data_IF_430734147944
#
_entry.id   IF_430734147944
#
_cell.length_a   1.000
_cell.length_b   1.000
_cell.length_c   1.000
_cell.angle_alpha   90.00
_cell.angle_beta   90.00
_cell.angle_gamma   90.00
#
_symmetry.space_group_name_H-M   'P 1'
#
loop_
_entity.id
_entity.type
_entity.pdbx_description
1 polymer ?
#
# COMPACT_ATOMS: atom_id res chain seq x y z
N UNK A 1 6.62 -20.59 2.03
CA UNK A 1 7.92 -20.26 2.11
C UNK A 1 8.67 -19.24 1.08
N UNK A 2 9.45 -18.84 1.03
CA UNK A 2 10.16 -18.15 0.46
C UNK A 2 9.94 -18.27 -1.32
N UNK A 3 10.11 -17.02 -2.47
CA UNK A 3 10.04 -18.06 -4.08
C UNK A 3 11.91 -18.38 -3.92
N UNK A 4 12.90 -18.47 -3.22
CA UNK A 4 14.11 -19.26 -2.73
C UNK A 4 13.84 -20.24 -2.29
N UNK A 5 12.99 -20.52 -1.98
CA UNK A 5 12.53 -21.85 -1.10
C UNK A 5 12.84 -21.61 0.49
N UNK A 6 13.48 -20.60 1.18
CA UNK A 6 13.36 -20.61 2.36
C UNK A 6 12.35 -20.76 3.29
N UNK A 7 12.37 -21.55 4.19
CA UNK A 7 10.74 -21.15 5.41
C UNK A 7 11.02 -19.67 5.35
N UNK A 8 9.57 -19.20 5.61
CA UNK A 8 9.09 -17.69 6.13
C UNK A 8 8.90 -18.59 7.58
N UNK A 9 9.53 -17.18 8.62
CA UNK A 9 9.55 -17.22 10.26
C UNK A 9 8.97 -16.20 10.52
N UNK A 10 8.27 -16.78 12.02
CA UNK A 10 8.14 -15.07 13.09
C UNK A 10 9.18 -13.96 13.02
N UNK A 11 10.69 -14.88 12.64
CA UNK A 11 11.43 -13.76 12.69
C UNK A 11 11.78 -12.65 11.91
N UNK A 12 11.47 -13.15 10.12
CA UNK A 12 10.81 -12.40 9.45
C UNK A 12 9.84 -11.36 9.24
N UNK A 13 8.80 -11.57 10.41
CA UNK A 13 7.83 -10.09 10.75
C UNK A 13 8.29 -9.53 11.85
N UNK A 14 9.43 -10.12 12.75
CA UNK A 14 10.10 -9.12 13.85
C UNK A 14 10.81 -8.53 13.19
N UNK A 15 11.50 -8.75 12.31
CA UNK A 15 12.38 -8.10 11.73
C UNK A 15 11.82 -6.84 11.05
N UNK A 16 11.04 -6.82 9.84
CA UNK A 16 10.50 -6.38 9.08
C UNK A 16 9.46 -5.52 9.87
N UNK A 17 8.80 -5.41 11.11
CA UNK A 17 8.55 -3.96 11.43
C UNK A 17 9.23 -3.45 13.13
N UNK A 18 10.08 -4.15 12.98
CA UNK A 18 11.81 -3.10 13.55
C UNK A 18 11.76 -2.32 12.68
N UNK A 19 12.12 -2.43 11.33
CA UNK A 19 12.66 -1.93 10.07
C UNK A 19 11.31 -0.63 9.84
N UNK A 20 9.99 -1.24 10.24
CA UNK A 20 8.87 -0.76 9.67
C UNK A 20 9.35 0.82 10.88
N UNK A 21 9.20 0.27 11.76
CA UNK A 21 9.41 1.85 13.11
C UNK A 21 10.78 2.55 13.14
N UNK A 22 11.60 1.57 12.74
CA UNK A 22 13.21 2.57 12.41
C UNK A 22 13.26 3.75 11.56
N UNK A 23 13.12 4.62 12.02
CA UNK A 23 13.67 5.97 11.62
C UNK A 23 14.63 6.49 10.55
N UNK A 24 16.01 5.97 10.56
CA UNK A 24 16.25 5.48 9.39
C UNK A 24 16.04 4.72 8.20
N UNK A 25 15.11 3.90 8.34
CA UNK A 25 14.05 3.35 7.25
C UNK A 25 13.16 4.04 6.15
N UNK A 26 12.92 5.22 7.57
CA UNK A 26 11.89 6.07 6.57
C UNK A 26 10.82 6.00 6.25
N UNK A 27 10.14 4.93 6.22
CA UNK A 27 9.03 4.29 6.36
C UNK A 27 7.62 5.10 6.37
N UNK A 28 6.93 5.42 5.29
CA UNK A 28 5.90 6.57 5.21
C UNK A 28 5.02 5.48 6.26
N UNK A 29 4.90 4.41 6.18
CA UNK A 29 3.54 4.00 6.93
C UNK A 29 4.08 3.47 8.50
N UNK A 30 5.35 3.98 8.46
CA UNK A 30 5.68 3.67 10.11
C UNK A 30 4.45 3.95 11.60
N UNK A 31 3.85 5.21 11.27
CA UNK A 31 2.61 5.33 12.18
C UNK A 31 1.54 3.98 12.32
N UNK A 32 1.91 3.33 11.35
CA UNK A 32 -0.09 2.49 11.74
C UNK A 32 0.80 1.41 12.51
N UNK A 33 1.97 1.46 12.82
CA UNK A 33 2.72 0.49 13.59
C UNK A 33 2.59 1.14 15.85
N UNK A 34 1.79 2.64 15.95
CA UNK A 34 1.95 2.99 16.85
C UNK A 34 1.30 2.66 17.95
N UNK A 35 0.33 1.67 17.71
CA UNK A 35 -0.64 1.09 19.05
C UNK A 35 0.53 -0.32 19.65
N UNK A 36 1.92 -0.64 18.87
CA UNK A 36 2.60 -1.60 19.02
C UNK A 36 3.44 -1.20 20.47
N UNK A 37 4.00 -1.58 21.39
CA UNK A 37 4.53 -1.17 22.15
C UNK A 37 5.82 -0.71 22.17
N UNK A 38 6.06 0.47 22.86
CA UNK A 38 7.80 1.09 22.17
C UNK A 38 7.58 1.37 20.78
N UNK A 39 6.58 1.44 19.91
CA UNK A 39 6.52 1.87 18.83
C UNK A 39 6.92 3.49 18.33
N UNK A 40 6.31 4.37 18.97
CA UNK A 40 6.70 5.69 19.27
C UNK A 40 7.80 6.35 19.40
N UNK A 41 8.52 5.72 20.60
CA UNK A 41 9.51 6.20 21.53
C UNK A 41 10.76 5.76 20.30
N UNK A 42 10.29 4.66 19.55
CA UNK A 42 11.50 4.14 18.73
C UNK A 42 11.34 4.86 17.37
N UNK A 43 10.05 5.36 17.11
CA UNK A 43 10.05 6.92 15.72
C UNK A 43 10.77 7.47 15.62
N UNK A 44 10.28 8.17 17.45
CA UNK A 44 11.28 9.28 18.06
C UNK A 44 13.06 9.14 18.09
N UNK A 45 13.08 8.19 17.62
CA UNK A 45 14.77 8.01 17.86
C UNK A 45 14.73 7.75 19.42
N UNK A 46 14.02 7.99 20.14
CA UNK A 46 14.60 7.59 21.80
C UNK A 46 14.67 6.48 22.18
N UNK A 47 14.55 5.09 21.12
CA UNK A 47 14.79 3.77 21.56
C UNK A 47 15.01 2.95 20.55
N UNK A 48 15.97 2.10 20.64
CA UNK A 48 16.22 0.97 20.02
C UNK A 48 15.13 -0.13 18.85
N UNK A 49 15.17 0.10 17.49
CA UNK A 49 14.26 -0.72 17.07
C UNK A 49 13.99 -2.37 17.35
N UNK A 50 15.44 -2.77 18.32
CA UNK A 50 15.17 -4.08 18.51
C UNK A 50 14.44 -4.47 20.10
N UNK A 51 13.81 -3.01 20.89
CA UNK A 51 13.22 -3.27 21.86
C UNK A 51 11.12 -2.83 21.37
N UNK A 52 11.23 -3.20 20.17
CA UNK A 52 9.68 -3.13 19.69
C UNK A 52 9.12 -3.91 20.88
N UNK A 53 7.67 -3.99 21.00
CA UNK A 53 6.88 -5.21 21.57
C UNK A 53 6.80 -6.23 20.62
N UNK A 54 7.49 -6.72 19.60
CA UNK A 54 7.15 -7.72 18.86
C UNK A 54 8.15 -8.68 19.57
N UNK A 55 8.05 -9.92 19.29
CA UNK A 55 9.20 -11.68 19.72
C UNK A 55 8.59 -12.47 18.87
N UNK A 56 9.43 -13.14 18.16
CA UNK A 56 9.42 -14.46 17.89
C UNK A 56 9.37 -15.51 19.17
N UNK A 57 8.32 -16.44 19.62
CA UNK A 57 8.35 -17.37 20.35
C UNK A 57 9.23 -18.44 20.02
N UNK A 58 8.59 -19.08 18.38
CA UNK A 58 9.19 -19.64 17.97
C UNK A 58 9.35 -19.35 16.23
N UNK A 59 9.82 -20.65 15.73
CA UNK A 59 9.65 -20.23 14.06
C UNK A 59 8.28 -19.76 13.74
N UNK A 60 7.33 -20.46 14.10
CA UNK A 60 5.84 -19.99 13.72
C UNK A 60 4.95 -19.26 14.77
N UNK A 61 5.54 -18.58 15.77
CA UNK A 61 4.50 -18.19 17.25
C UNK A 61 5.23 -16.57 17.30
N UNK A 62 4.55 -15.94 16.85
CA UNK A 62 4.54 -14.37 17.10
C UNK A 62 3.93 -13.94 18.46
N UNK A 63 4.71 -13.18 19.33
CA UNK A 63 4.27 -12.22 20.36
C UNK A 63 4.34 -11.25 20.34
N UNK A 64 2.93 -10.73 20.50
CA UNK A 64 2.99 -8.88 20.49
C UNK A 64 2.13 -8.25 21.27
N UNK A 65 2.58 -7.52 21.87
CA UNK A 65 2.54 -6.25 23.22
C UNK A 65 1.76 -5.15 22.26
N UNK A 66 0.65 -4.75 22.92
CA UNK A 66 -0.26 -3.36 22.49
C UNK A 66 0.05 -2.70 23.49
N UNK A 67 0.04 -1.26 23.12
CA UNK A 67 0.08 0.17 24.99
C UNK A 67 -1.33 0.11 25.15
N UNK A 68 -2.76 -0.48 24.18
CA UNK A 68 -4.00 -0.41 24.49
C UNK A 68 -4.71 -1.37 23.90
N UNK A 69 -5.75 -1.98 24.21
CA UNK A 69 -6.83 -2.75 23.55
C UNK A 69 -6.95 -1.91 22.17
N UNK A 70 -6.66 -2.57 21.12
CA UNK A 70 -6.73 -2.31 19.89
C UNK A 70 -7.70 -3.55 18.71
N UNK A 71 -9.16 -3.22 18.76
CA UNK A 71 -10.07 -3.86 18.05
C UNK A 71 -9.82 -4.30 16.62
N UNK A 72 -9.09 -2.91 15.92
CA UNK A 72 -8.84 -3.74 14.56
C UNK A 72 -7.41 -3.92 14.16
N UNK A 73 -6.52 -3.91 14.92
CA UNK A 73 -5.25 -4.63 15.10
C UNK A 73 -4.74 -5.51 14.30
N UNK A 74 -6.31 -6.71 14.30
CA UNK A 74 -5.86 -7.73 13.43
C UNK A 74 -5.86 -7.59 11.90
N UNK A 75 -7.08 -6.48 11.47
CA UNK A 75 -6.78 -5.74 10.18
C UNK A 75 -6.03 -5.02 9.55
N UNK A 76 -5.10 -4.39 10.46
CA UNK A 76 -3.60 -3.88 10.10
C UNK A 76 -2.78 -4.91 9.54
N UNK A 77 -2.92 -5.54 10.05
CA UNK A 77 -2.19 -7.00 9.79
C UNK A 77 -1.90 -7.54 8.08
N UNK A 78 -3.12 -6.59 7.28
CA UNK A 78 -3.36 -7.79 6.11
C UNK A 78 -2.88 -6.25 5.10
N UNK A 79 -2.38 -5.17 5.47
CA UNK A 79 -1.66 -3.89 5.07
C UNK A 79 0.08 -4.33 4.33
N UNK A 80 0.09 -3.89 3.75
CA UNK A 80 1.22 -4.37 3.35
C UNK A 80 2.56 -3.80 4.00
N UNK A 81 2.69 -2.48 4.92
CA UNK A 81 3.57 -2.21 5.76
C UNK A 81 3.73 -3.43 6.54
N UNK A 82 3.38 -4.56 7.00
CA UNK A 82 3.30 -5.74 8.01
C UNK A 82 4.06 -6.61 7.20
N UNK A 83 4.13 -6.62 6.32
CA UNK A 83 4.43 -8.12 5.28
C UNK A 83 5.70 -8.43 5.66
N UNK A 84 6.24 -9.75 6.24
CA UNK A 84 7.39 -10.06 6.47
C UNK A 84 8.74 -9.60 5.65
N UNK A 85 9.42 -9.75 6.05
CA UNK A 85 10.60 -9.52 5.09
C UNK A 85 11.92 -10.49 5.26
N UNK A 86 12.89 -11.03 4.65
CA UNK A 86 13.42 -11.94 4.74
C UNK A 86 14.85 -10.97 5.53
N UNK A 87 15.01 -11.17 6.53
CA UNK A 87 16.42 -10.39 7.13
C UNK A 87 18.08 -10.62 6.04
N UNK A 88 18.45 -11.80 5.98
CA UNK A 88 19.51 -12.27 5.29
C UNK A 88 19.12 -11.23 3.73
N UNK A 89 18.78 -11.70 3.09
CA UNK A 89 17.88 -11.37 1.79
C UNK A 89 18.21 -9.49 1.73
N UNK A 90 17.27 -8.95 2.51
CA UNK A 90 17.24 -7.53 3.17
C UNK A 90 19.09 -6.82 2.95
N UNK A 91 19.35 -7.50 3.78
CA UNK A 91 20.65 -7.05 3.91
C UNK A 91 21.33 -7.15 3.27
N UNK A 92 21.65 -8.10 2.47
CA UNK A 92 22.70 -8.75 1.09
C UNK A 92 21.97 -7.52 0.05
N UNK A 93 21.02 -7.33 -0.58
CA UNK A 93 20.62 -6.29 -1.32
C UNK A 93 20.88 -5.22 -0.92
N UNK A 94 20.82 -5.02 0.30
CA UNK A 94 20.83 -3.25 0.55
C UNK A 94 19.85 -2.06 0.08
N UNK A 95 20.64 -1.07 -0.42
CA UNK A 95 20.14 -0.27 -1.01
C UNK A 95 19.62 -0.48 -2.14
N UNK A 96 19.45 -1.66 -2.70
CA UNK A 96 18.70 -2.34 -3.82
C UNK A 96 17.53 -3.00 -3.36
N UNK A 97 17.30 -3.29 -2.61
CA UNK A 97 16.27 -4.03 -2.30
C UNK A 97 14.84 -3.35 -2.58
N UNK A 98 14.14 -3.68 -3.34
CA UNK A 98 12.95 -3.85 -3.50
C UNK A 98 13.00 -2.56 -5.41
N UNK A 99 14.27 -2.40 -5.50
CA UNK A 99 14.41 -1.86 -6.48
C UNK A 99 14.48 -2.05 -8.15
N UNK A 100 13.88 -3.88 -8.35
CA UNK A 100 14.04 -4.50 -9.83
C UNK A 100 13.27 -5.76 -9.02
N UNK A 101 13.06 -7.06 -10.10
CA UNK A 101 12.66 -8.29 -9.88
C UNK A 101 13.24 -9.12 -9.07
N UNK A 102 14.86 -8.88 -9.41
CA UNK A 102 16.48 -9.09 -8.93
C UNK A 102 15.97 -9.21 -7.62
N UNK A 103 16.06 -7.96 -7.22
CA UNK A 103 16.11 -7.08 -5.75
C UNK A 103 14.83 -7.29 -5.05
N UNK A 104 13.59 -8.30 -4.94
CA UNK A 104 12.47 -9.00 -4.64
C UNK A 104 12.10 -10.34 -4.09
N UNK A 105 12.14 -10.51 -2.88
CA UNK A 105 12.10 -11.77 -2.49
C UNK A 105 10.44 -12.02 -2.25
N UNK A 106 10.14 -12.73 -2.57
CA UNK A 106 8.15 -12.88 -2.56
C UNK A 106 7.64 -14.12 -1.48
N UNK A 107 6.86 -14.09 -1.01
CA UNK A 107 6.18 -15.30 -0.44
C UNK A 107 4.51 -15.41 -0.82
N UNK A 108 4.03 -14.55 -1.75
CA UNK A 108 2.46 -14.87 -1.72
C UNK A 108 2.41 -15.24 -3.14
N UNK A 109 1.60 -15.15 -3.82
CA UNK A 109 0.54 -15.98 -5.21
C UNK A 109 1.46 -15.70 -5.99
N UNK A 110 2.21 -14.70 -6.06
CA UNK A 110 2.73 -14.30 -7.38
C UNK A 110 4.29 -13.78 -7.09
N UNK A 111 5.30 -14.19 -8.16
CA UNK A 111 7.03 -13.72 -7.90
C UNK A 111 6.66 -12.44 -9.20
N UNK A 112 7.56 -11.20 -8.91
CA UNK A 112 7.66 -10.04 -10.29
C UNK A 112 8.70 -10.38 -11.03
N UNK A 113 9.02 -10.30 -12.69
CA UNK A 113 10.02 -10.45 -13.42
C UNK A 113 9.64 -9.53 -14.22
N UNK A 114 11.16 -9.32 -15.07
CA UNK A 114 11.04 -8.49 -16.21
C UNK A 114 10.95 -7.16 -15.89
N UNK A 115 11.12 -6.68 -14.54
CA UNK A 115 11.11 -5.32 -14.07
C UNK A 115 12.33 -5.00 -13.56
N UNK A 116 12.82 -3.72 -14.37
CA UNK A 116 14.34 -3.17 -14.14
C UNK A 116 14.37 -1.83 -13.01
N UNK A 117 13.03 -1.83 -12.48
CA UNK A 117 12.96 -0.70 -11.65
C UNK A 117 13.00 0.73 -11.84
N UNK A 118 12.76 0.68 -13.65
CA UNK A 118 12.16 1.39 -14.48
C UNK A 118 11.28 1.90 -15.36
N UNK A 119 11.33 0.39 -16.02
CA UNK A 119 10.54 -0.02 -16.95
C UNK A 119 8.50 0.48 -16.46
N UNK A 120 8.01 0.38 -17.61
CA UNK A 120 6.61 0.89 -17.42
C UNK A 120 5.74 -1.00 -17.33
N UNK A 121 6.40 -1.68 -17.51
CA UNK A 121 5.89 -3.38 -17.96
C UNK A 121 6.62 -3.97 -16.82
N UNK A 122 6.03 -5.16 -16.41
CA UNK A 122 6.42 -6.13 -16.00
C UNK A 122 5.65 -7.47 -15.83
N UNK A 123 6.13 -8.61 -15.24
CA UNK A 123 4.98 -9.73 -15.48
C UNK A 123 4.87 -10.40 -13.71
N UNK A 124 3.99 -10.79 -13.18
CA UNK A 124 3.44 -11.31 -12.38
C UNK A 124 3.19 -12.80 -12.62
N UNK A 125 4.63 -13.49 -12.46
CA UNK A 125 4.10 -14.96 -12.43
C UNK A 125 3.74 -15.85 -11.33
N UNK A 126 3.20 -17.14 -11.40
CA UNK A 126 2.98 -17.78 -10.13
C UNK A 126 3.93 -18.34 -9.57
N UNK A 127 3.80 -18.07 -7.82
CA UNK A 127 4.40 -18.70 -7.38
C UNK A 127 4.12 -20.51 -6.84
N UNK A 128 4.77 -20.99 -7.26
CA UNK A 128 4.61 -22.20 -7.04
C UNK A 128 4.88 -23.01 -5.60
N UNK A 129 5.68 -22.27 -5.18
CA UNK A 129 5.88 -22.20 -3.44
C UNK A 129 5.33 -21.89 -2.56
N UNK A 130 4.52 -21.06 -3.09
CA UNK A 130 3.17 -20.35 -2.20
C UNK A 130 2.02 -21.07 -1.64
N UNK A 131 2.10 -21.44 -0.40
CA UNK A 131 1.34 -21.98 0.49
C UNK A 131 -0.14 -22.67 0.12
N UNK A 132 -0.61 -21.83 -1.05
CA UNK A 132 -1.82 -21.82 -1.38
C UNK A 132 -2.33 -21.49 -3.25
N UNK A 133 -0.84 -22.17 -3.64
CA UNK A 133 -0.63 -22.28 -5.41
C UNK A 133 -1.81 -22.97 -5.82
N UNK A 134 -2.49 -24.37 -5.42
CA UNK A 134 -3.24 -24.69 -5.71
C UNK A 134 -4.80 -23.57 -5.86
N UNK A 135 -5.01 -22.83 -5.44
CA UNK A 135 -5.75 -22.09 -5.34
C UNK A 135 -5.89 -21.05 -6.29
N UNK A 136 -4.73 -20.62 -6.89
CA UNK A 136 -3.95 -20.11 -7.85
C UNK A 136 -4.53 -20.52 -9.48
N UNK A 137 -5.14 -19.62 -10.44
CA UNK A 137 -5.80 -19.99 -11.33
C UNK A 137 -5.02 -19.26 -12.02
N UNK A 138 -4.25 -17.76 -12.31
CA UNK A 138 -3.79 -17.38 -13.45
C UNK A 138 -2.38 -18.34 -13.04
N UNK A 139 -1.65 -18.37 -14.68
CA UNK A 139 -0.25 -18.67 -14.86
C UNK A 139 0.74 -17.08 -14.82
N UNK A 140 -0.21 -16.46 -15.34
CA UNK A 140 0.98 -14.98 -15.65
C UNK A 140 -0.07 -13.80 -15.51
N UNK A 141 0.03 -12.79 -15.20
CA UNK A 141 -0.51 -11.80 -15.23
C UNK A 141 0.43 -10.15 -15.77
N UNK A 142 0.42 -10.19 -16.89
CA UNK A 142 1.51 -9.04 -17.91
C UNK A 142 1.10 -7.28 -17.37
N UNK A 143 1.68 -6.80 -16.57
CA UNK A 143 1.13 -5.59 -16.07
C UNK A 143 2.12 -4.53 -16.70
N UNK A 144 1.22 -2.94 -17.49
CA UNK A 144 1.47 -2.42 -18.12
C UNK A 144 1.42 -1.05 -17.55
N UNK A 145 1.91 -0.16 -17.23
CA UNK A 145 1.76 1.36 -16.87
C UNK A 145 0.94 2.47 -18.12
N UNK A 146 -0.05 2.70 -18.29
CA UNK A 146 -0.78 3.52 -19.42
C UNK A 146 -1.15 4.49 -18.48
N UNK A 147 -0.26 6.14 -18.46
CA UNK A 147 -0.84 7.10 -18.06
C UNK A 147 -2.13 7.72 -18.33
N UNK A 148 -3.02 7.74 -19.65
CA UNK A 148 -3.79 8.00 -20.08
C UNK A 148 -4.75 7.30 -20.35
N UNK A 149 -5.93 7.57 -19.42
CA UNK A 149 -7.24 6.89 -19.19
C UNK A 149 -7.86 6.57 -20.70
N UNK A 150 -7.87 7.22 -21.21
CA UNK A 150 -8.79 7.48 -23.02
C UNK A 150 -7.91 5.87 -24.10
N UNK A 151 -6.32 6.28 -23.43
CA UNK A 151 -5.45 5.02 -24.35
C UNK A 151 -5.98 3.73 -23.62
N UNK A 152 -6.46 3.71 -22.36
CA UNK A 152 -6.33 2.53 -21.40
C UNK A 152 -7.58 1.37 -21.67
N UNK A 153 -9.06 2.71 -21.73
CA UNK A 153 -10.10 2.62 -22.63
C UNK A 153 -10.18 1.82 -24.25
N UNK A 154 -8.84 2.33 -24.63
CA UNK A 154 -9.41 1.95 -26.22
C UNK A 154 -8.61 0.32 -26.09
N UNK A 155 -7.36 0.12 -25.42
CA UNK A 155 -7.02 -0.99 -25.11
C UNK A 155 -7.66 -1.97 -24.82
N UNK A 156 -8.40 -1.82 -23.79
CA UNK A 156 -9.20 -2.94 -23.58
C UNK A 156 -10.60 -3.33 -24.28
N UNK A 157 -10.80 -2.01 -25.11
CA UNK A 157 -12.51 -2.08 -25.91
C UNK A 157 -11.49 -2.94 -27.28
N UNK A 158 -10.55 -3.19 -27.26
CA UNK A 158 -9.30 -3.73 -28.54
C UNK A 158 -9.30 -5.28 -27.83
N UNK A 159 -9.38 -5.55 -26.93
CA UNK A 159 -8.95 -6.99 -25.93
C UNK A 159 -7.40 -6.44 -25.86
N UNK A 160 -6.69 -5.91 -25.97
CA UNK A 160 -5.29 -5.85 -25.50
C UNK A 160 -5.25 -5.60 -23.57
N UNK A 161 -6.41 -5.57 -23.16
CA UNK A 161 -5.86 -5.29 -21.78
C UNK A 161 -7.33 -5.88 -21.31
N UNK A 162 -7.44 -6.67 -19.97
CA UNK A 162 -8.21 -7.53 -19.40
C UNK A 162 -9.02 -7.04 -18.61
N UNK A 163 -8.25 -5.83 -17.77
CA UNK A 163 -8.80 -4.71 -16.74
C UNK A 163 -8.30 -3.30 -17.06
N UNK A 164 -8.86 -1.87 -17.34
CA UNK A 164 -8.51 -0.81 -16.98
C UNK A 164 -9.23 0.27 -16.09
N UNK A 165 -8.31 0.75 -14.82
CA UNK A 165 -8.75 1.41 -14.27
C UNK A 165 -9.21 3.10 -15.32
N UNK A 166 -10.76 3.04 -14.71
CA UNK A 166 -11.55 4.05 -15.88
C UNK A 166 -11.48 5.50 -14.37
N UNK A 167 -10.70 6.69 -14.88
CA UNK A 167 -11.08 7.97 -14.00
C UNK A 167 -11.60 9.09 -14.92
N UNK A 168 -12.50 10.20 -13.58
CA UNK A 168 -12.61 11.92 -14.62
C UNK A 168 -14.07 11.10 -15.53
N UNK A 169 -13.91 12.13 -16.56
CA UNK A 169 -15.11 11.81 -17.28
C UNK A 169 -15.66 11.08 -18.21
N UNK A 170 -14.68 9.99 -18.28
CA UNK A 170 -14.84 8.96 -19.11
C UNK A 170 -15.29 7.72 -18.23
N UNK A 171 -15.57 7.82 -16.47
CA UNK A 171 -16.69 7.39 -15.86
C UNK A 171 -18.08 7.54 -16.06
N UNK A 172 -18.24 8.95 -16.65
CA UNK A 172 -19.65 9.28 -17.20
C UNK A 172 -20.29 9.00 -18.44
N UNK A 173 -19.17 8.90 -19.39
CA UNK A 173 -19.34 8.16 -20.63
C UNK A 173 -19.69 6.65 -20.26
N UNK A 174 -19.09 6.33 -19.67
CA UNK A 174 -19.35 4.44 -19.09
C UNK A 174 -19.96 3.99 -18.43
N UNK A 175 -20.61 5.03 -17.67
CA UNK A 175 -21.79 4.59 -16.45
C UNK A 175 -22.38 3.85 -17.43
N UNK A 176 -22.94 3.42 -18.82
CA UNK A 176 -23.90 2.25 -18.86
C UNK A 176 -23.18 1.08 -19.51
N UNK A 177 -22.00 0.91 -19.57
CA UNK A 177 -21.48 -0.18 -20.34
C UNK A 177 -21.38 -1.05 -19.17
N UNK A 178 -21.71 -2.44 -19.58
CA UNK A 178 -21.69 -3.47 -18.82
C UNK A 178 -20.61 -3.80 -17.97
N UNK A 179 -19.30 -3.58 -18.56
CA UNK A 179 -18.20 -4.13 -17.95
C UNK A 179 -17.69 -3.22 -17.27
N UNK A 180 -18.13 -1.69 -17.11
CA UNK A 180 -17.95 -0.98 -15.54
C UNK A 180 -18.32 -1.29 -14.22
N UNK A 181 -17.50 -1.89 -13.57
CA UNK A 181 -17.41 -2.20 -11.79
C UNK A 181 -17.27 -0.76 -11.07
N UNK A 182 -17.98 -0.38 -10.10
CA UNK A 182 -17.81 0.91 -9.23
C UNK A 182 -17.47 -0.07 -7.87
N UNK A 183 -16.21 0.50 -7.39
CA UNK A 183 -16.03 0.11 -6.18
C UNK A 183 -15.97 1.05 -5.39
N UNK A 184 -16.38 0.93 -4.30
CA UNK A 184 -16.69 2.08 -2.84
C UNK A 184 -15.51 1.79 -2.02
N UNK A 185 -14.55 2.77 -1.77
CA UNK A 185 -12.81 2.82 -1.27
C UNK A 185 -13.65 3.25 0.27
N UNK A 186 -13.48 2.63 1.25
CA UNK A 186 -13.26 3.89 2.61
C UNK A 186 -12.27 4.62 2.25
N UNK A 187 -12.18 5.45 1.68
CA UNK A 187 -11.19 7.06 1.29
C UNK A 187 -12.00 8.53 1.49
N UNK A 188 -11.64 9.33 2.17
CA UNK A 188 -12.06 10.70 2.17
C UNK A 188 -10.61 11.35 1.49
N UNK A 189 -10.73 12.18 0.68
CA UNK A 189 -9.53 13.46 0.28
C UNK A 189 -10.15 14.51 0.65
N UNK A 190 -9.40 15.34 1.28
CA UNK A 190 -9.03 16.40 2.27
C UNK A 190 -8.12 17.20 1.92
N UNK A 191 -7.98 18.85 2.08
CA UNK A 191 -7.14 19.50 1.90
C UNK A 191 -6.45 20.07 3.52
N UNK A 192 -5.41 19.27 3.65
CA UNK A 192 -4.35 19.76 4.81
C UNK A 192 -3.34 21.07 4.80
N UNK A 193 -3.90 21.73 5.54
CA UNK A 193 -3.22 22.98 5.77
C UNK A 193 -2.05 22.97 6.80
N UNK A 194 -1.24 23.59 6.17
CA UNK A 194 0.30 23.75 6.61
C UNK A 194 0.54 25.01 7.91
N UNK A 195 -0.12 24.43 9.04
CA UNK A 195 0.08 25.32 10.19
C UNK A 195 1.34 25.99 10.30
N UNK A 196 2.69 25.94 10.07
CA UNK A 196 3.82 26.73 9.91
C UNK A 196 3.18 28.13 9.01
N UNK A 197 2.70 27.66 8.31
CA UNK A 197 2.16 28.82 7.38
C UNK A 197 1.47 30.43 8.41
N UNK A 198 2.24 31.32 8.29
CA UNK A 198 1.56 32.40 9.72
C UNK A 198 0.20 33.09 9.37
N UNK A 199 -0.59 32.82 7.75
CA UNK A 199 -1.65 32.84 7.54
C UNK A 199 -2.60 31.91 7.61
N UNK A 200 -2.29 30.93 7.76
CA UNK A 200 -2.90 29.39 7.83
C UNK A 200 -2.81 28.94 9.28
N UNK A 201 -2.15 29.70 10.10
CA UNK A 201 -2.37 29.51 11.80
C UNK A 201 -4.12 29.95 12.09
N UNK A 202 -4.54 31.01 11.28
CA UNK A 202 -5.33 31.47 11.79
C UNK A 202 -6.92 30.63 11.20
N UNK A 203 -7.19 29.97 11.68
CA UNK A 203 -8.78 29.39 11.96
C UNK A 203 -9.87 29.55 11.00
N UNK A 204 -10.53 30.87 10.91
CA UNK A 204 -11.08 31.92 10.31
C UNK A 204 -10.68 31.96 8.93
N UNK A 205 -9.70 32.05 8.87
CA UNK A 205 -9.26 32.00 7.10
C UNK A 205 -9.08 30.28 6.90
N UNK A 206 -9.16 29.30 7.50
CA UNK A 206 -9.08 27.93 7.01
C UNK A 206 -10.29 27.02 6.81
N UNK A 207 -11.54 27.87 8.16
CA UNK A 207 -12.51 28.12 7.60
C UNK A 207 -13.52 28.46 6.34
N UNK A 208 -12.72 29.68 6.42
CA UNK A 208 -13.56 30.36 4.84
C UNK A 208 -13.15 29.41 3.61
N UNK A 209 -11.95 29.31 3.62
CA UNK A 209 -11.26 28.49 2.06
C UNK A 209 -12.30 27.35 2.27
N UNK A 210 -12.46 26.90 3.08
CA UNK A 210 -13.69 25.48 3.07
C UNK A 210 -14.79 25.63 2.47
N UNK A 211 -15.38 27.17 3.16
CA UNK A 211 -16.75 27.53 2.65
C UNK A 211 -16.66 27.79 1.00
N UNK A 212 -15.98 28.29 0.68
CA UNK A 212 -15.51 28.65 -0.68
C UNK A 212 -15.76 27.39 -1.86
N UNK A 213 -14.97 26.47 -1.38
CA UNK A 213 -15.01 25.24 -1.94
C UNK A 213 -16.16 25.01 -2.51
N UNK A 214 -17.11 24.71 -3.11
CA UNK A 214 -18.28 23.67 -3.82
C UNK A 214 -18.13 22.57 -3.94
N UNK A 215 -17.99 21.54 -2.58
CA UNK A 215 -17.88 20.10 -2.78
C UNK A 215 -18.56 19.44 -3.89
N UNK A 216 -20.02 19.36 -3.77
CA UNK A 216 -20.82 19.03 -4.68
C UNK A 216 -20.33 18.96 -6.56
N UNK A 217 -20.32 20.61 -6.90
CA UNK A 217 -19.11 21.27 -7.84
C UNK A 217 -18.24 20.10 -8.11
N UNK A 218 -17.10 20.45 -7.35
CA UNK A 218 -15.96 19.42 -7.47
C UNK A 218 -15.84 18.08 -7.41
N UNK A 219 -16.96 17.65 -7.16
CA UNK A 219 -17.12 15.75 -6.83
C UNK A 219 -18.12 15.74 -8.17
N UNK A 220 -19.09 16.56 -8.78
CA UNK A 220 -19.29 16.21 -10.02
C UNK A 220 -18.84 16.40 -11.17
N UNK A 221 -18.65 17.58 -10.97
CA UNK A 221 -18.02 17.95 -12.36
C UNK A 221 -16.58 18.07 -12.99
N UNK A 222 -15.65 17.93 -11.80
CA UNK A 222 -14.62 18.04 -12.22
C UNK A 222 -14.09 16.54 -11.70
N UNK A 223 -13.77 15.80 -10.93
CA UNK A 223 -13.75 14.41 -10.12
C UNK A 223 -14.06 13.64 -11.08
N UNK A 224 -15.56 13.60 -10.87
CA UNK A 224 -16.62 12.88 -11.92
C UNK A 224 -16.39 11.31 -12.03
N UNK A 225 -15.14 10.90 -10.24
CA UNK A 225 -15.08 9.49 -10.72
C UNK A 225 -16.49 8.47 -9.65
N UNK A 226 -17.37 8.81 -9.54
CA UNK A 226 -18.53 8.76 -8.44
C UNK A 226 -18.46 8.85 -7.11
N UNK A 227 -17.43 9.61 -6.49
CA UNK A 227 -16.83 9.90 -5.55
C UNK A 227 -18.35 10.67 -5.04
N UNK A 228 -18.48 10.79 -3.37
CA UNK A 228 -19.78 11.73 -2.88
C UNK A 228 -18.70 12.56 -2.11
N UNK A 229 -19.53 14.05 -2.30
CA UNK A 229 -19.47 15.12 -1.61
C UNK A 229 -19.30 14.76 0.09
N UNK A 230 -18.78 15.24 1.09
CA UNK A 230 -18.94 15.12 2.70
C UNK A 230 -18.72 16.15 3.39
N UNK A 231 -19.35 16.39 4.38
CA UNK A 231 -19.47 17.33 5.00
C UNK A 231 -17.95 17.57 6.03
N UNK A 232 -17.42 18.84 5.79
CA UNK A 232 -16.28 18.57 7.03
C UNK A 232 -17.03 19.05 8.52
#
# INVERSE_FOLDING_TARGET
>A
VWSNGEPVTANDFVFAWQRLVDPEAGASYAYLAETIKNANEIMAGEMDPAELGVTAVSDTEIKIELTQPTPYFESLLAFSAFFPQNEAFVTEKGDKYGTSSENILANGPFTIENWDGTGLTWDLVKNEDYYAADEVQLEEVNVQVIKETSTVVNLFQQGSVDNAQVTGELVKQLATDPNVVVQKKARTAYIEFNHDNVYLQNAKLRAAIGLVINRDELVDSVIGDGSTAIGG
#
